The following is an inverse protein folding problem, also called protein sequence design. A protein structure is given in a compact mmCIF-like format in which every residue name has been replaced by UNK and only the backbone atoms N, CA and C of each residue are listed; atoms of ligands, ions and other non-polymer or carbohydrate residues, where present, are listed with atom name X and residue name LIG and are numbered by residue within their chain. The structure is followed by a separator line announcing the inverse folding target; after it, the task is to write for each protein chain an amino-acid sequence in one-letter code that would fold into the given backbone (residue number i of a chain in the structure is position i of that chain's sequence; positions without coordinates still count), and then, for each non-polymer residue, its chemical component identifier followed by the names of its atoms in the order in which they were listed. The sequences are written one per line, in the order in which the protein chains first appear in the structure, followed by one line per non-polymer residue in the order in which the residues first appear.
data_IF_403198763983
#
_entry.id   IF_403198763983
#
_cell.length_a   1.000
_cell.length_b   1.000
_cell.length_c   1.000
_cell.angle_alpha   90.00
_cell.angle_beta   90.00
_cell.angle_gamma   90.00
#
_symmetry.space_group_name_H-M   'P 1'
#
loop_
_entity.id
_entity.type
_entity.pdbx_description
1 polymer ?
#
# COMPACT_ATOMS: atom_id res chain seq x y z
N UNK A 1 -32.76 -14.64 -29.71
CA UNK A 1 -30.87 -15.05 -29.62
C UNK A 1 -30.08 -13.96 -30.79
N UNK A 2 -30.06 -13.08 -30.60
CA UNK A 2 -29.44 -11.93 -31.72
C UNK A 2 -27.29 -12.64 -31.73
N UNK A 3 -27.41 -13.41 -31.02
CA UNK A 3 -25.36 -13.72 -30.74
C UNK A 3 -25.33 -14.44 -31.74
N UNK A 4 -26.27 -14.96 -33.03
CA UNK A 4 -25.55 -16.00 -34.41
C UNK A 4 -25.43 -15.03 -35.27
N UNK A 5 -26.04 -13.85 -35.65
CA UNK A 5 -25.36 -13.30 -36.77
C UNK A 5 -23.96 -11.81 -36.33
N UNK A 6 -23.06 -12.99 -36.44
CA UNK A 6 -21.73 -11.88 -36.44
C UNK A 6 -20.86 -12.24 -37.29
N UNK A 7 -20.46 -11.21 -38.24
CA UNK A 7 -19.37 -11.49 -39.31
C UNK A 7 -17.85 -12.10 -38.68
N UNK A 8 -17.33 -12.32 -39.15
CA UNK A 8 -16.17 -13.95 -38.69
C UNK A 8 -15.05 -13.06 -38.01
N UNK A 9 -14.89 -11.32 -38.32
CA UNK A 9 -14.05 -10.38 -37.69
C UNK A 9 -14.44 -10.11 -36.60
N UNK A 10 -15.71 -10.00 -36.49
CA UNK A 10 -15.55 -9.60 -35.19
C UNK A 10 -16.37 -10.11 -33.98
N UNK A 11 -16.21 -11.73 -33.91
CA UNK A 11 -16.54 -12.77 -33.65
C UNK A 11 -15.06 -13.11 -32.95
N UNK A 12 -14.25 -12.95 -33.96
CA UNK A 12 -12.72 -12.82 -33.80
C UNK A 12 -12.30 -11.74 -32.89
N UNK A 13 -12.46 -10.66 -32.72
CA UNK A 13 -11.95 -9.48 -31.88
C UNK A 13 -12.60 -9.52 -30.87
N UNK A 14 -14.12 -9.98 -29.98
CA UNK A 14 -14.63 -10.35 -29.34
C UNK A 14 -13.71 -11.30 -28.44
N UNK A 15 -13.09 -12.66 -28.98
CA UNK A 15 -12.83 -13.66 -28.38
C UNK A 15 -11.13 -13.31 -27.92
N UNK A 16 -10.84 -12.64 -28.82
CA UNK A 16 -9.20 -11.60 -28.60
C UNK A 16 -9.78 -10.86 -26.97
N UNK A 17 -10.76 -10.09 -27.10
CA UNK A 17 -10.89 -9.31 -25.93
C UNK A 17 -11.07 -9.89 -24.57
N UNK A 18 -11.86 -11.27 -24.66
CA UNK A 18 -12.37 -11.76 -24.07
C UNK A 18 -11.22 -12.72 -23.06
N UNK A 19 -9.95 -13.19 -24.35
CA UNK A 19 -8.91 -13.66 -23.55
C UNK A 19 -7.74 -12.88 -22.69
N UNK A 20 -8.03 -11.66 -23.37
CA UNK A 20 -7.01 -10.49 -22.82
C UNK A 20 -8.00 -10.13 -21.35
N UNK A 21 -8.56 -10.06 -21.63
CA UNK A 21 -9.29 -9.95 -20.12
C UNK A 21 -8.85 -11.22 -19.05
N UNK A 22 -8.82 -12.34 -19.26
CA UNK A 22 -8.55 -13.58 -18.30
C UNK A 22 -6.93 -13.54 -18.14
N UNK A 23 -6.44 -12.97 -18.99
CA UNK A 23 -4.88 -13.35 -18.74
C UNK A 23 -4.56 -11.78 -18.00
N UNK A 24 -5.23 -10.65 -17.96
CA UNK A 24 -5.38 -10.03 -16.90
C UNK A 24 -5.90 -9.95 -15.59
N UNK A 25 -6.85 -10.93 -15.11
CA UNK A 25 -7.29 -11.45 -14.06
C UNK A 25 -5.83 -12.20 -13.35
N UNK A 26 -5.40 -13.07 -13.62
CA UNK A 26 -4.62 -13.81 -13.88
C UNK A 26 -3.42 -13.06 -13.09
N UNK A 27 -2.83 -12.17 -14.15
CA UNK A 27 -1.63 -11.33 -13.82
C UNK A 27 -1.96 -10.73 -12.53
N UNK A 28 -3.32 -10.18 -12.21
CA UNK A 28 -3.63 -9.30 -10.96
C UNK A 28 -3.94 -10.03 -10.03
N UNK A 29 -3.69 -11.22 -9.68
CA UNK A 29 -4.12 -12.50 -8.69
C UNK A 29 -2.82 -13.04 -8.23
N UNK A 30 -1.68 -13.01 -9.61
CA UNK A 30 -0.71 -13.42 -9.47
C UNK A 30 0.21 -12.62 -8.62
N UNK A 31 -0.12 -10.99 -9.11
CA UNK A 31 1.04 -10.25 -8.33
C UNK A 31 0.22 -9.69 -6.79
N UNK A 32 -0.77 -9.97 -6.90
CA UNK A 32 -1.39 -10.10 -5.28
C UNK A 32 -0.99 -11.16 -4.78
N UNK A 33 -0.70 -12.23 -5.20
CA UNK A 33 0.05 -12.89 -4.63
C UNK A 33 1.58 -12.83 -3.46
N UNK A 34 1.99 -12.78 -4.75
CA UNK A 34 3.77 -12.55 -4.18
C UNK A 34 3.42 -11.41 -3.64
N UNK A 35 2.96 -10.19 -3.86
CA UNK A 35 3.00 -9.08 -3.25
C UNK A 35 2.20 -9.47 -1.23
N UNK A 36 1.31 -10.34 -1.48
CA UNK A 36 0.83 -11.02 0.25
C UNK A 36 2.08 -11.87 0.55
N UNK A 37 3.08 -12.68 -0.19
CA UNK A 37 3.90 -13.21 0.56
C UNK A 37 5.08 -12.55 0.30
N UNK A 38 5.37 -11.93 0.11
CA UNK A 38 6.80 -10.90 0.36
C UNK A 38 6.09 -9.72 1.48
N UNK A 39 5.35 -9.24 2.23
CA UNK A 39 4.67 -8.51 3.07
C UNK A 39 5.15 -8.72 4.71
N UNK A 40 5.66 -10.23 4.51
CA UNK A 40 6.44 -9.83 5.94
C UNK A 40 7.32 -9.79 6.43
N UNK A 41 8.09 -8.19 6.37
CA UNK A 41 9.35 -8.10 6.52
C UNK A 41 9.72 -8.73 8.01
N UNK A 42 10.59 -9.24 8.09
CA UNK A 42 11.74 -9.52 8.80
C UNK A 42 12.64 -8.51 9.12
N UNK A 43 12.40 -7.66 10.58
CA UNK A 43 13.00 -6.76 10.67
C UNK A 43 15.17 -7.35 11.04
N UNK A 44 15.92 -6.83 9.95
CA UNK A 44 16.96 -7.07 9.99
C UNK A 44 17.57 -6.03 11.36
N UNK A 45 18.00 -6.42 12.09
CA UNK A 45 18.79 -5.94 13.54
C UNK A 45 20.42 -4.93 12.86
N UNK A 46 20.79 -5.77 11.85
CA UNK A 46 22.12 -5.52 11.43
C UNK A 46 22.09 -4.49 10.65
N UNK A 47 20.95 -3.96 10.31
CA UNK A 47 20.61 -2.77 9.32
C UNK A 47 20.10 -1.48 10.11
N UNK A 48 19.79 -1.93 11.26
CA UNK A 48 19.05 -0.56 11.93
C UNK A 48 20.40 0.26 12.65
N UNK A 49 20.50 1.63 12.66
CA UNK A 49 21.62 2.07 13.09
C UNK A 49 21.35 2.92 14.19
N UNK A 50 21.76 2.73 15.44
CA UNK A 50 21.67 3.55 16.73
C UNK A 50 21.61 5.06 16.34
N UNK A 51 21.13 6.19 16.97
CA UNK A 51 21.00 7.13 16.98
C UNK A 51 20.10 7.85 17.99
N UNK A 52 20.88 8.92 18.34
CA UNK A 52 20.63 9.85 19.85
C UNK A 52 20.05 11.56 19.33
N UNK A 53 19.40 11.90 19.70
CA UNK A 53 18.73 13.17 19.85
C UNK A 53 17.91 13.87 20.67
N UNK A 54 17.89 15.16 20.26
CA UNK A 54 16.57 15.82 20.98
C UNK A 54 15.34 16.14 19.83
N UNK A 55 14.40 15.65 20.75
CA UNK A 55 12.48 15.80 20.20
C UNK A 55 12.61 17.42 20.37
N UNK A 56 12.30 17.54 18.67
CA UNK A 56 11.75 19.12 18.13
C UNK A 56 10.76 18.77 18.14
N UNK A 57 9.96 18.15 17.75
CA UNK A 57 8.59 18.56 17.52
C UNK A 57 7.77 16.64 17.70
N UNK A 58 6.62 16.63 18.57
CA UNK A 58 5.78 15.31 18.69
C UNK A 58 4.24 15.69 17.73
N UNK A 59 4.01 14.73 16.84
CA UNK A 59 2.85 15.06 16.52
C UNK A 59 1.80 13.31 17.27
N UNK A 60 0.70 13.43 17.41
CA UNK A 60 -0.12 12.43 17.94
C UNK A 60 -0.34 11.64 16.28
N UNK A 61 -0.10 10.37 16.21
CA UNK A 61 -0.10 9.46 15.44
C UNK A 61 -2.03 9.36 14.80
N UNK A 62 -1.56 8.16 13.75
CA UNK A 62 -2.81 8.07 13.20
C UNK A 62 -3.25 6.24 12.87
N UNK A 63 -4.74 5.84 12.60
CA UNK A 63 -4.56 4.48 12.12
C UNK A 63 -4.24 4.56 10.85
N UNK A 64 -3.56 3.19 10.78
CA UNK A 64 -3.42 2.75 9.51
C UNK A 64 -3.68 1.39 9.60
N UNK A 65 -4.09 0.80 7.83
CA UNK A 65 -4.20 -0.18 7.73
C UNK A 65 -3.59 -1.92 8.55
N UNK A 66 -2.25 -1.54 9.14
CA UNK A 66 -1.33 -2.40 9.96
C UNK A 66 -1.54 -2.51 11.86
N UNK A 67 -2.12 -1.29 12.00
CA UNK A 67 -1.97 -1.13 13.12
C UNK A 67 -2.44 0.18 13.48
N UNK A 68 -1.91 0.76 14.18
CA UNK A 68 -1.65 2.62 14.80
C UNK A 68 -0.60 3.29 14.66
N UNK A 69 -0.34 4.07 14.17
CA UNK A 69 0.86 5.25 14.44
C UNK A 69 0.36 5.62 15.75
N UNK A 70 1.84 5.43 16.91
CA UNK A 70 0.94 6.20 18.45
C UNK A 70 1.68 7.40 18.32
N UNK A 71 2.79 8.13 17.77
CA UNK A 71 3.10 9.39 17.96
C UNK A 71 3.89 9.60 16.35
N UNK A 72 4.27 10.67 15.59
CA UNK A 72 5.54 11.15 14.87
C UNK A 72 6.26 12.28 15.63
N UNK A 73 7.65 11.91 15.59
CA UNK A 73 8.31 12.43 16.02
C UNK A 73 9.47 12.72 15.07
N UNK A 74 10.15 14.58 15.33
CA UNK A 74 10.96 14.68 14.52
C UNK A 74 11.94 15.08 15.49
N UNK A 75 12.69 14.87 15.47
CA UNK A 75 14.70 14.76 16.01
C UNK A 75 15.19 16.10 15.55
N UNK A 76 15.90 16.93 16.03
CA UNK A 76 16.65 17.90 15.59
C UNK A 76 17.99 17.54 14.75
N UNK A 77 18.11 16.34 14.54
CA UNK A 77 19.57 15.57 13.56
C UNK A 77 18.84 16.02 12.10
N UNK A 78 17.53 16.10 12.15
CA UNK A 78 16.57 15.91 10.89
C UNK A 78 16.10 14.63 10.73
N UNK A 79 15.93 13.49 11.53
CA UNK A 79 14.87 12.37 11.47
C UNK A 79 13.95 12.38 11.81
N UNK A 80 12.85 12.05 11.21
CA UNK A 80 11.89 11.55 10.85
C UNK A 80 11.54 10.37 12.00
N UNK A 81 10.93 9.43 12.76
CA UNK A 81 10.57 8.75 13.67
C UNK A 81 9.25 8.19 13.84
N UNK A 82 8.36 7.21 13.67
CA UNK A 82 7.11 6.67 14.25
C UNK A 82 7.49 5.85 14.75
N UNK A 83 6.47 6.11 15.71
CA UNK A 83 6.21 4.63 16.65
C UNK A 83 4.67 4.03 16.18
N UNK A 84 5.12 3.01 15.77
CA UNK A 84 3.82 2.05 15.39
C UNK A 84 3.64 0.75 16.35
N UNK A 85 2.09 0.73 16.55
CA UNK A 85 1.52 -0.38 17.47
C UNK A 85 0.87 -1.44 16.30
N UNK A 86 0.75 -2.80 15.92
CA UNK A 86 0.29 -3.48 15.21
C UNK A 86 -0.93 -3.80 15.44
N UNK A 87 -2.05 -3.95 14.81
CA UNK A 87 -3.31 -4.15 14.79
C UNK A 87 -3.50 -5.38 15.82
N UNK A 88 -4.44 -5.79 16.88
CA UNK A 88 -4.24 -7.25 17.27
C UNK A 88 -3.54 -7.24 19.13
N UNK A 89 -2.81 -6.10 18.78
CA UNK A 89 -1.70 -6.15 20.26
C UNK A 89 -2.58 -5.18 21.29
N UNK A 90 -2.19 -5.93 22.18
CA UNK A 90 -3.81 -4.94 23.42
C UNK A 90 -3.12 -3.80 23.50
N UNK A 91 -4.09 -3.05 24.06
CA UNK A 91 -3.38 -1.40 23.96
C UNK A 91 -2.64 -0.82 25.12
N UNK A 92 -1.55 -1.98 25.60
CA UNK A 92 -0.31 -1.57 25.98
C UNK A 92 1.30 -2.50 25.37
N UNK A 93 0.79 -3.17 24.38
CA UNK A 93 1.81 -3.34 23.58
C UNK A 93 2.13 -2.84 22.31
N UNK A 94 3.36 -2.81 22.16
CA UNK A 94 4.84 -3.14 22.64
C UNK A 94 5.02 -2.64 23.31
N UNK A 95 5.36 -2.62 24.84
CA UNK A 95 5.38 -2.22 26.01
C UNK A 95 5.39 -0.74 26.39
N UNK A 96 4.46 0.18 25.63
CA UNK A 96 4.58 1.47 25.71
C UNK A 96 3.28 1.75 26.55
N UNK A 97 3.15 2.06 27.92
CA UNK A 97 1.85 2.78 28.63
C UNK A 97 1.45 4.21 27.78
N UNK A 98 0.20 4.14 28.00
CA UNK A 98 -0.41 5.62 27.99
C UNK A 98 0.22 6.96 28.25
N UNK A 99 0.54 6.57 29.90
CA UNK A 99 1.40 7.68 30.49
C UNK A 99 3.30 7.48 29.72
N UNK A 100 3.47 6.52 29.51
CA UNK A 100 5.18 6.90 28.76
C UNK A 100 4.47 7.49 27.29
N UNK A 101 3.54 7.54 26.49
CA UNK A 101 3.55 8.08 25.19
C UNK A 101 3.18 9.60 26.01
N UNK A 102 3.22 10.04 26.74
CA UNK A 102 3.51 11.25 27.18
C UNK A 102 4.13 12.07 27.70
N UNK A 103 5.35 10.98 28.51
CA UNK A 103 6.66 11.82 28.67
C UNK A 103 7.54 11.45 26.96
N UNK A 104 7.25 11.52 25.96
CA UNK A 104 7.89 11.75 25.12
C UNK A 104 7.01 13.20 24.29
N UNK A 105 8.39 14.29 24.44
CA UNK A 105 7.51 15.60 24.50
C UNK A 105 9.15 16.03 23.90
N UNK A 106 8.87 17.64 23.15
CA UNK A 106 9.98 18.38 22.66
C UNK A 106 10.55 18.48 24.21
N UNK A 107 12.07 18.57 23.96
CA UNK A 107 12.85 19.09 24.50
C UNK A 107 13.30 17.39 25.17
N UNK A 108 12.73 16.36 24.90
CA UNK A 108 13.74 15.23 25.40
C UNK A 108 14.67 14.76 24.99
N UNK A 109 15.92 14.02 25.47
CA UNK A 109 16.50 13.29 24.75
C UNK A 109 15.77 11.73 24.55
N UNK A 110 16.37 11.55 23.31
CA UNK A 110 15.80 10.15 22.88
C UNK A 110 16.60 9.26 22.62
N UNK A 111 17.00 8.17 22.64
CA UNK A 111 17.83 7.15 21.50
C UNK A 111 16.90 6.40 21.02
N UNK A 112 17.25 5.85 19.59
CA UNK A 112 15.93 4.85 19.07
C UNK A 112 17.20 4.03 18.00
N UNK A 113 16.76 2.90 17.78
CA UNK A 113 17.22 2.34 16.23
C UNK A 113 16.40 2.88 15.02
N UNK A 114 16.77 3.66 13.76
CA UNK A 114 16.23 3.95 12.99
C UNK A 114 16.40 2.69 12.23
N UNK A 115 15.11 2.35 11.32
CA UNK A 115 14.94 1.32 9.96
C UNK A 115 14.83 2.15 9.08
N UNK A 116 16.41 1.97 7.78
CA UNK A 116 15.80 2.55 6.53
C UNK A 116 15.12 2.49 5.88
N UNK A 117 14.33 0.76 5.73
CA UNK A 117 13.81 0.39 4.96
C UNK A 117 12.21 0.67 5.53
N UNK A 118 11.58 0.71 6.45
CA UNK A 118 10.55 0.71 6.24
C UNK A 118 10.14 2.44 6.73
N UNK A 119 9.49 2.82 5.82
CA UNK A 119 9.25 4.69 5.80
C UNK A 119 7.64 4.66 5.96
N UNK A 120 6.76 5.68 6.94
CA UNK A 120 5.21 5.27 6.94
C UNK A 120 4.95 7.24 6.66
N UNK A 121 4.75 7.70 5.72
CA UNK A 121 4.48 8.81 5.67
C UNK A 121 5.68 9.65 5.50
N UNK A 122 7.05 9.33 5.00
CA UNK A 122 8.21 9.80 5.44
C UNK A 122 8.59 9.98 6.73
N UNK A 123 8.37 9.26 7.78
CA UNK A 123 8.57 8.60 8.67
C UNK A 123 9.17 7.22 8.72
N UNK A 124 10.49 7.20 9.14
CA UNK A 124 11.16 6.22 9.40
C UNK A 124 10.66 5.01 10.49
N UNK A 125 10.67 4.23 10.67
CA UNK A 125 10.15 2.93 11.80
C UNK A 125 11.27 3.64 12.79
N UNK A 126 10.96 3.53 13.96
CA UNK A 126 11.54 3.56 15.25
C UNK A 126 11.76 1.97 15.89
N UNK A 127 12.49 0.95 16.04
CA UNK A 127 12.67 -0.04 16.68
C UNK A 127 12.64 -0.37 18.25
N UNK A 128 13.49 0.23 18.21
CA UNK A 128 14.31 0.18 19.73
C UNK A 128 14.05 1.69 20.24
N UNK A 129 13.47 1.82 21.32
CA UNK A 129 13.22 3.77 21.48
C UNK A 129 13.50 3.73 23.06
N UNK A 130 14.79 5.07 23.69
CA UNK A 130 14.49 4.69 24.72
C UNK A 130 14.86 6.45 25.15
N UNK A 131 13.55 6.94 25.79
CA UNK A 131 13.30 8.43 26.19
C UNK A 131 13.52 8.17 27.97
N UNK A 132 14.47 8.80 28.37
CA UNK A 132 15.20 8.89 29.73
C UNK A 132 16.00 7.48 30.25
N UNK A 133 15.35 6.96 31.48
CA UNK A 133 15.52 5.63 31.25
C UNK A 133 14.82 4.22 31.42
N UNK A 134 13.59 4.67 30.58
CA UNK A 134 12.47 3.63 30.03
C UNK A 134 12.91 3.73 28.40
N UNK A 135 13.15 2.22 28.30
CA UNK A 135 13.25 1.69 26.88
C UNK A 135 11.74 0.92 26.42
N UNK A 136 11.54 0.89 25.37
CA UNK A 136 10.24 0.34 24.58
C UNK A 136 10.74 -0.24 23.53
N UNK A 137 9.78 -1.46 23.68
CA UNK A 137 10.56 -3.06 23.30
C UNK A 137 10.66 -2.79 21.58
N UNK A 138 11.76 -3.87 21.21
CA UNK A 138 12.02 -3.44 19.49
C UNK A 138 11.06 -5.02 18.86
N UNK A 139 10.37 -3.90 18.00
CA UNK A 139 9.37 -4.70 16.86
C UNK A 139 10.32 -5.91 16.29
N UNK A 140 9.72 -7.18 15.93
CA UNK A 140 10.47 -7.98 15.42
C UNK A 140 9.81 -8.27 14.07
N UNK A 141 8.80 -7.89 14.01
CA UNK A 141 8.16 -8.55 12.77
C UNK A 141 7.07 -7.41 12.32
N UNK A 142 7.01 -6.94 10.70
CA UNK A 142 6.07 -5.88 10.39
C UNK A 142 6.07 -6.57 8.97
N UNK A 143 4.65 -5.99 8.88
CA UNK A 143 4.00 -6.17 7.27
C UNK A 143 4.32 -4.54 6.63
N UNK A 144 4.81 -4.79 5.81
CA UNK A 144 5.38 -3.76 4.78
C UNK A 144 4.35 -2.67 4.42
N UNK A 145 4.41 -1.04 4.96
CA UNK A 145 3.62 -0.38 4.34
C UNK A 145 3.18 0.13 3.35
N UNK A 146 4.71 0.92 3.12
CA UNK A 146 4.66 1.58 1.44
C UNK A 146 4.20 0.56 0.33
N UNK A 147 4.96 -1.05 0.66
CA UNK A 147 4.96 -1.74 -0.39
C UNK A 147 3.41 -2.20 -0.91
N UNK A 148 2.94 -2.07 0.40
CA UNK A 148 1.17 -2.20 0.03
C UNK A 148 0.28 -1.07 -0.57
N UNK A 149 0.72 -0.05 -0.44
CA UNK A 149 0.53 1.13 -1.37
C UNK A 149 0.54 1.33 -2.67
N UNK A 150 1.80 0.71 -2.74
CA UNK A 150 2.53 0.04 -4.11
C UNK A 150 1.67 -0.54 -4.92
N UNK A 151 1.06 -1.91 -4.11
CA UNK A 151 0.69 -2.78 -4.83
C UNK A 151 -0.88 -2.61 -4.96
N UNK A 152 -1.68 -1.46 -4.29
CA UNK A 152 -3.03 -1.36 -4.33
C UNK A 152 -2.84 0.07 -5.40
N UNK A 153 -2.02 0.32 -5.66
CA UNK A 153 -1.60 1.61 -7.14
C UNK A 153 -1.69 0.95 -8.23
N UNK A 154 -0.26 0.09 -8.32
CA UNK A 154 -0.43 -1.06 -9.32
C UNK A 154 -1.29 -2.18 -9.95
N UNK A 155 -2.56 -2.30 -8.80
CA UNK A 155 -3.77 -2.91 -9.41
C UNK A 155 -4.76 -2.30 -9.35
N UNK A 156 -4.59 -1.20 -9.04
CA UNK A 156 -5.73 0.14 -10.14
C UNK A 156 -5.30 0.21 -10.90
N UNK A 157 -4.19 0.69 -11.64
CA UNK A 157 -3.43 0.93 -12.60
C UNK A 157 -4.04 0.11 -13.60
N UNK A 158 -3.52 -1.43 -13.70
CA UNK A 158 -4.18 -2.68 -14.41
C UNK A 158 -5.55 -2.40 -14.24
N UNK A 159 -6.21 -2.39 -13.22
CA UNK A 159 -7.68 -2.22 -13.32
C UNK A 159 -7.77 -1.31 -14.56
N UNK A 160 -7.60 0.25 -14.24
CA UNK A 160 -7.54 0.92 -15.50
C UNK A 160 -7.85 0.90 -16.97
N UNK A 161 -6.43 -0.11 -16.78
CA UNK A 161 -5.53 -0.34 -18.42
C UNK A 161 -7.09 -1.31 -18.73
N UNK A 162 -7.37 -2.08 -18.30
CA UNK A 162 -8.41 -3.43 -18.72
C UNK A 162 -9.87 -2.55 -18.98
N UNK A 163 -10.26 -1.63 -18.04
CA UNK A 163 -11.62 -0.59 -18.43
C UNK A 163 -11.23 -0.14 -20.06
N UNK A 164 -10.11 0.69 -20.00
CA UNK A 164 -9.25 0.92 -21.06
C UNK A 164 -9.87 0.27 -22.34
N UNK A 165 -9.40 -0.64 -22.06
CA UNK A 165 -9.14 -1.80 -23.29
C UNK A 165 -10.62 -2.41 -24.15
N UNK A 166 -11.44 -2.41 -22.70
CA UNK A 166 -12.71 -3.05 -22.80
C UNK A 166 -13.75 -1.93 -23.10
N UNK A 167 -13.45 -0.63 -23.34
CA UNK A 167 -14.30 -0.16 -23.35
C UNK A 167 -13.90 0.63 -25.02
N UNK A 168 -12.59 0.79 -25.70
CA UNK A 168 -12.11 0.71 -26.89
C UNK A 168 -12.77 -0.35 -27.81
N UNK A 169 -12.69 -1.43 -27.27
CA UNK A 169 -13.70 -3.13 -27.71
C UNK A 169 -15.22 -2.70 -28.07
N UNK A 170 -15.65 -2.01 -27.15
CA UNK A 170 -17.34 -1.91 -27.18
C UNK A 170 -17.41 -0.76 -27.98
N UNK A 171 -16.47 0.09 -28.09
CA UNK A 171 -16.88 1.64 -28.81
C UNK A 171 -16.90 1.25 -30.35
N UNK A 172 -15.45 -0.27 -30.68
CA UNK A 172 -15.68 -0.46 -31.60
C UNK A 172 -16.50 -1.26 -32.31
N UNK A 173 -17.16 -1.93 -30.91
CA UNK A 173 -18.67 -2.76 -31.64
C UNK A 173 -20.04 -2.13 -31.93
N UNK A 174 -20.28 -1.27 -31.02
CA UNK A 174 -20.88 -0.24 -30.94
C UNK A 174 -20.75 1.06 -32.67
N UNK A 175 -19.68 1.17 -32.86
CA UNK A 175 -19.72 1.78 -34.46
C UNK A 175 -19.73 1.11 -35.50
N UNK A 176 -19.85 0.04 -35.32
CA UNK A 176 -19.85 -1.06 -36.53
C UNK A 176 -21.45 -1.80 -36.45
N UNK A 177 -21.96 -1.16 -35.45
CA UNK A 177 -23.62 -1.97 -35.37
C UNK A 177 -24.29 -0.82 -35.65
N UNK A 178 -23.74 0.81 -35.32
CA UNK A 178 -24.54 1.73 -36.47
C UNK A 178 -24.35 1.93 -37.79
N UNK A 179 -23.17 1.32 -38.24
CA UNK A 179 -22.95 1.73 -39.54
C UNK A 179 -23.77 0.62 -40.40
N UNK A 180 -24.09 -0.29 -39.68
CA UNK A 180 -25.71 -1.63 -40.38
C UNK A 180 -26.43 -1.02 -40.21
N UNK A 181 -26.89 -0.17 -39.49
CA UNK A 181 -28.38 0.04 -38.67
C UNK A 181 -29.04 1.34 -40.18
N UNK A 182 -28.48 2.27 -40.25
CA UNK A 182 -28.75 3.65 -40.97
C UNK A 182 -28.29 3.57 -42.58
N UNK A 183 -27.46 2.94 -42.84
CA UNK A 183 -26.72 3.18 -44.61
C UNK A 183 -27.74 2.63 -45.17
N UNK A 184 -28.71 2.15 -44.85
CA UNK A 184 -29.67 1.50 -46.22
C UNK A 184 -31.30 1.66 -46.41
N UNK A 185 -31.61 3.54 -46.03
CA UNK A 185 -32.69 2.97 -46.79
C UNK A 185 -33.32 2.76 -48.46
N UNK A 186 -33.54 1.73 -48.01
CA UNK A 186 -34.42 1.05 -49.15
C UNK A 186 -35.93 1.69 -49.59
N UNK A 187 -35.71 2.80 -50.65
CA UNK A 187 -36.57 3.15 -51.43
C UNK A 187 -37.26 2.06 -51.66
#
# INVERSE_FOLDING_TARGET
MKFFRMEKWGKRSFSLAFILSIFSIIIVAYVVKISKESWNYRIDETQCHKREGVIEKVQDGKEISNGKILKFIKVQNGDEICILRKEGEWDEYPGISKKDLQMITKGKKIRYLKDQKNIINKYNLAYDLQCGQKKYMPIKQMKKIEMWNYVKDIGLIILMIILSISMIGVTIYLYWLADTKDMYIYD
#
